data_IF_549522237494
#
_entry.id   IF_549522237494
#
_cell.length_a   1.000
_cell.length_b   1.000
_cell.length_c   1.000
_cell.angle_alpha   90.00
_cell.angle_beta   90.00
_cell.angle_gamma   90.00
#
_symmetry.space_group_name_H-M   'P 1'
#
loop_
_entity.id
_entity.type
_entity.pdbx_description
1 polymer ?
#
# COMPACT_ATOMS: atom_id res chain seq x y z
N UNK A 1 2.34 -32.53 6.32
CA UNK A 1 3.31 -31.17 6.11
C UNK A 1 3.37 -30.82 7.50
N UNK A 2 4.37 -30.70 7.77
CA UNK A 2 4.59 -30.17 9.59
C UNK A 2 4.48 -28.60 9.82
N UNK A 3 3.84 -28.09 10.59
CA UNK A 3 2.92 -26.92 10.88
C UNK A 3 4.51 -26.12 11.05
N UNK A 4 5.77 -26.67 11.12
CA UNK A 4 6.95 -25.68 11.44
C UNK A 4 7.41 -24.86 9.98
N UNK A 5 6.54 -25.18 9.38
CA UNK A 5 7.07 -24.36 7.88
C UNK A 5 6.06 -23.24 7.94
N UNK A 6 4.54 -23.62 8.41
CA UNK A 6 3.43 -22.32 8.29
C UNK A 6 3.93 -21.41 8.71
N UNK A 7 4.46 -21.11 9.68
CA UNK A 7 4.56 -19.93 10.74
C UNK A 7 5.67 -19.24 10.19
N UNK A 8 6.77 -19.96 9.74
CA UNK A 8 7.88 -19.55 8.99
C UNK A 8 7.90 -18.80 7.71
N UNK A 9 6.71 -18.93 6.99
CA UNK A 9 5.90 -18.62 5.59
C UNK A 9 5.07 -17.68 5.55
N UNK A 10 4.51 -17.64 6.91
CA UNK A 10 3.53 -16.13 7.31
C UNK A 10 4.60 -14.97 8.12
N UNK A 11 5.80 -15.44 8.71
CA UNK A 11 6.41 -14.85 9.13
C UNK A 11 7.31 -13.49 7.83
N UNK A 12 7.73 -14.57 7.27
CA UNK A 12 8.36 -13.88 5.48
C UNK A 12 7.08 -13.52 4.55
N UNK A 13 6.35 -13.33 4.61
CA UNK A 13 5.07 -13.09 3.94
C UNK A 13 4.94 -11.69 4.48
N UNK A 14 4.94 -11.44 5.78
CA UNK A 14 4.52 -10.18 6.55
C UNK A 14 5.71 -9.25 6.10
N UNK A 15 7.11 -9.86 6.87
CA UNK A 15 8.68 -8.82 6.15
C UNK A 15 8.02 -8.41 4.90
N UNK A 16 7.92 -9.26 4.17
CA UNK A 16 7.44 -8.92 2.41
C UNK A 16 6.59 -8.14 2.25
N UNK A 17 5.84 -7.86 2.94
CA UNK A 17 4.56 -6.70 2.97
C UNK A 17 4.82 -5.45 3.59
N UNK A 18 5.56 -5.50 4.35
CA UNK A 18 6.60 -4.40 5.35
C UNK A 18 7.13 -3.57 4.51
N UNK A 19 8.19 -4.87 3.53
CA UNK A 19 9.19 -4.14 2.92
C UNK A 19 8.63 -3.55 2.06
N UNK A 20 7.90 -4.46 0.67
CA UNK A 20 7.02 -3.69 -0.15
C UNK A 20 6.34 -2.33 -0.33
N UNK A 21 5.59 -2.06 1.06
CA UNK A 21 4.93 -0.81 1.47
C UNK A 21 6.13 0.41 2.09
N UNK A 22 7.21 -0.29 2.83
CA UNK A 22 8.46 0.53 2.56
C UNK A 22 9.52 1.23 1.70
N UNK A 23 9.32 0.04 0.44
CA UNK A 23 9.61 0.49 -0.98
C UNK A 23 8.76 1.59 -1.12
N UNK A 24 7.36 1.04 -1.69
CA UNK A 24 6.77 1.64 -2.43
C UNK A 24 6.20 3.40 -1.89
N UNK A 25 6.01 3.28 -0.59
CA UNK A 25 5.79 4.76 0.20
C UNK A 25 7.08 5.84 -0.41
N UNK A 26 7.90 5.67 -0.89
CA UNK A 26 9.38 6.50 -0.79
C UNK A 26 9.38 6.25 -2.61
N UNK A 27 8.80 6.14 -3.27
CA UNK A 27 8.99 6.37 -4.89
C UNK A 27 8.18 7.83 -5.29
N UNK A 28 7.36 8.20 -4.69
CA UNK A 28 6.34 9.61 -5.43
C UNK A 28 6.87 10.43 -4.49
N UNK A 29 7.70 10.52 -3.17
CA UNK A 29 7.07 11.98 -2.91
C UNK A 29 8.36 13.21 -3.29
N UNK A 30 8.35 14.50 -3.87
CA UNK A 30 9.07 15.07 -4.19
C UNK A 30 10.10 15.78 -3.22
N UNK A 31 9.97 15.59 -1.91
CA UNK A 31 10.94 16.26 -0.95
C UNK A 31 11.52 14.89 -0.41
N UNK A 32 12.77 14.41 -0.59
CA UNK A 32 13.81 12.88 0.13
C UNK A 32 13.70 13.43 1.54
N UNK A 33 13.47 14.64 2.17
CA UNK A 33 13.10 15.11 3.83
C UNK A 33 12.15 14.69 4.16
N UNK A 34 10.93 14.43 3.82
CA UNK A 34 9.78 14.23 3.57
C UNK A 34 9.41 13.88 4.41
N UNK A 35 8.50 14.16 5.90
CA UNK A 35 8.06 12.51 6.64
C UNK A 35 6.80 11.84 5.99
N UNK A 36 6.08 12.51 5.06
CA UNK A 36 5.23 11.87 4.71
C UNK A 36 4.79 10.33 4.35
N UNK A 37 6.06 9.85 4.05
CA UNK A 37 5.79 8.36 3.50
C UNK A 37 6.05 7.62 4.81
N UNK A 38 6.00 7.84 5.64
CA UNK A 38 5.62 7.48 7.02
C UNK A 38 4.49 6.95 7.26
N UNK A 39 3.19 7.98 6.70
CA UNK A 39 2.28 8.10 7.21
C UNK A 39 1.51 6.26 6.40
N UNK A 40 1.41 6.34 5.26
CA UNK A 40 1.12 4.97 4.14
C UNK A 40 1.72 3.50 5.28
N UNK A 41 3.06 3.68 5.18
CA UNK A 41 3.97 2.78 6.25
C UNK A 41 3.33 2.51 7.79
N UNK A 42 3.09 3.56 8.72
CA UNK A 42 2.15 2.98 9.84
C UNK A 42 1.26 2.61 9.81
N UNK A 43 0.01 3.16 8.99
CA UNK A 43 -1.14 2.23 8.28
C UNK A 43 -1.08 1.20 7.46
N UNK A 44 -0.29 0.92 6.80
CA UNK A 44 -0.21 -0.50 6.58
C UNK A 44 0.38 -1.41 7.44
N UNK A 45 1.47 -0.88 8.37
CA UNK A 45 1.74 -1.88 9.52
C UNK A 45 0.52 -1.86 10.52
N UNK A 46 -0.61 -1.12 10.75
CA UNK A 46 -1.72 -1.53 11.42
C UNK A 46 -2.30 -2.74 11.07
N UNK A 47 -2.63 -2.49 9.43
CA UNK A 47 -3.33 -3.72 8.64
C UNK A 47 -2.48 -4.94 8.80
N UNK A 48 -1.42 -4.94 8.37
CA UNK A 48 -0.33 -5.97 8.89
C UNK A 48 -0.80 -6.84 9.96
N UNK A 49 -0.61 -6.29 10.98
CA UNK A 49 -0.90 -6.78 12.45
C UNK A 49 -2.15 -6.97 12.48
N UNK A 50 -3.43 -6.41 12.40
CA UNK A 50 -4.54 -6.70 12.17
C UNK A 50 -5.04 -8.20 11.25
N UNK A 51 -3.79 -8.25 10.25
CA UNK A 51 -4.16 -9.26 9.00
C UNK A 51 -3.64 -10.48 10.12
N UNK A 52 -2.64 -10.52 10.88
CA UNK A 52 -1.14 -11.16 11.31
C UNK A 52 -2.79 -11.92 12.62
N UNK A 53 -3.13 -11.05 13.48
CA UNK A 53 -4.30 -11.27 14.34
C UNK A 53 -5.62 -12.24 13.96
N UNK A 54 -5.78 -12.08 13.15
CA UNK A 54 -7.01 -12.56 12.33
C UNK A 54 -7.49 -13.93 11.25
N UNK A 55 -5.95 -13.88 10.98
CA UNK A 55 -5.24 -15.27 9.94
C UNK A 55 -5.82 -14.43 8.37
N UNK A 56 -5.90 -13.03 8.42
CA UNK A 56 -6.56 -12.83 6.93
C UNK A 56 -4.99 -11.79 6.16
N UNK A 57 -3.92 -12.87 6.21
CA UNK A 57 -2.43 -12.42 5.29
C UNK A 57 -2.84 -12.14 3.51
N UNK A 58 -3.72 -12.78 3.44
CA UNK A 58 -4.28 -12.69 1.50
C UNK A 58 -5.25 -11.48 1.34
N UNK A 59 -5.69 -11.16 2.37
CA UNK A 59 -6.17 -9.66 1.86
C UNK A 59 -4.90 -8.82 2.26
N UNK A 60 -4.24 -8.62 2.39
CA UNK A 60 -3.05 -7.26 2.80
C UNK A 60 -2.32 -7.97 1.32
N UNK A 61 -2.48 -8.86 0.65
CA UNK A 61 -1.65 -9.00 -0.49
C UNK A 61 -2.93 -8.20 -1.66
N UNK A 62 -3.88 -8.60 -1.59
CA UNK A 62 -4.71 -7.50 -2.37
C UNK A 62 -4.95 -6.16 -1.99
N UNK A 63 -4.59 -5.90 -0.84
CA UNK A 63 -4.21 -4.37 -0.41
C UNK A 63 -2.97 -3.62 -0.65
N UNK A 64 -2.29 -4.55 -0.74
CA UNK A 64 -0.59 -3.99 -1.55
C UNK A 64 -1.01 -4.25 -3.04
N UNK A 65 -1.30 -4.88 -3.94
CA UNK A 65 -2.05 -4.51 -5.56
C UNK A 65 -2.21 -3.13 -5.39
N UNK A 66 -3.90 -3.33 -4.52
CA UNK A 66 -4.33 -1.41 -4.72
C UNK A 66 -3.30 -0.38 -4.25
N UNK A 67 -2.72 -0.40 -3.30
CA UNK A 67 -1.90 0.50 -3.68
C UNK A 67 -1.10 1.02 -4.50
N UNK A 68 -0.29 -0.20 -4.99
CA UNK A 68 0.77 -0.02 -6.07
C UNK A 68 0.23 0.27 -7.57
N UNK A 69 -1.24 -0.26 -7.53
CA UNK A 69 -2.06 0.31 -8.75
C UNK A 69 -2.59 1.67 -8.64
N UNK A 70 -2.55 2.46 -7.25
CA UNK A 70 -2.85 3.75 -7.40
C UNK A 70 -1.67 4.39 -7.24
N UNK A 71 -0.60 4.00 -7.03
CA UNK A 71 0.73 4.80 -7.40
C UNK A 71 1.53 4.94 -8.77
N UNK A 72 1.11 3.18 -9.52
CA UNK A 72 1.36 3.39 -10.97
C UNK A 72 0.47 4.53 -11.69
N UNK A 73 -0.85 4.68 -11.46
CA UNK A 73 -1.53 5.69 -11.96
C UNK A 73 -1.15 6.77 -11.78
N UNK A 74 -0.37 7.52 -10.27
CA UNK A 74 0.03 8.51 -10.37
C UNK A 74 1.00 9.03 -10.95
N UNK A 75 2.15 7.97 -11.17
CA UNK A 75 3.40 7.90 -12.07
C UNK A 75 2.87 8.94 -13.25
N UNK A 76 1.92 7.65 -13.97
CA UNK A 76 1.83 7.84 -15.01
C UNK A 76 1.01 8.84 -15.38
N UNK A 77 0.36 9.01 -14.34
CA UNK A 77 -0.69 10.68 -14.81
C UNK A 77 0.85 12.16 -14.81
N UNK A 78 1.79 12.21 -13.90
CA UNK A 78 2.86 12.58 -13.79
C UNK A 78 3.55 12.85 -14.89
N UNK A 79 4.07 11.32 -15.65
CA UNK A 79 4.75 11.31 -17.10
C UNK A 79 4.29 11.75 -18.14
N UNK A 80 2.98 11.80 -18.25
CA UNK A 80 2.11 12.30 -19.69
C UNK A 80 1.69 13.96 -19.48
N UNK A 81 1.78 14.50 -18.06
CA UNK A 81 1.63 15.93 -18.06
C UNK A 81 2.98 16.29 -18.74
N UNK A 82 4.12 15.77 -17.95
CA UNK A 82 5.77 16.04 -18.30
C UNK A 82 6.19 16.28 -19.98
N UNK A 83 4.96 14.89 -20.42
CA UNK A 83 5.35 14.80 -22.11
C UNK A 83 5.04 16.04 -22.51
N UNK A 84 3.53 16.53 -22.27
CA UNK A 84 2.61 17.72 -22.90
C UNK A 84 3.68 19.43 -22.70
N UNK A 85 4.84 18.92 -21.87
CA UNK A 85 5.57 20.21 -21.56
C UNK A 85 4.47 21.36 -20.08
N UNK A 86 3.55 20.85 -19.98
CA UNK A 86 2.88 21.51 -18.94
C UNK A 86 3.16 21.71 -17.57
N UNK A 87 4.16 22.87 -17.20
CA UNK A 87 4.53 22.71 -15.82
C UNK A 87 3.33 23.04 -14.93
N UNK A 88 2.42 22.11 -14.02
CA UNK A 88 1.87 22.35 -12.64
C UNK A 88 2.45 22.86 -11.76
N UNK A 89 2.57 23.61 -11.03
CA UNK A 89 3.30 24.56 -9.92
C UNK A 89 2.78 23.03 -8.44
N UNK A 90 3.70 22.32 -8.51
CA UNK A 90 3.29 21.73 -6.91
C UNK A 90 2.77 22.39 -5.89
N UNK A 91 1.75 21.88 -5.36
CA UNK A 91 1.67 23.27 -4.11
C UNK A 91 2.47 22.39 -2.78
N UNK A 92 2.81 23.66 -1.91
CA UNK A 92 3.52 22.54 -0.43
C UNK A 92 2.25 22.12 0.11
N UNK A 93 3.14 20.90 0.72
CA UNK A 93 1.97 19.56 1.36
C UNK A 93 1.77 18.87 0.26
N UNK A 94 1.83 18.43 -1.24
CA UNK A 94 1.22 17.61 -2.07
C UNK A 94 1.93 16.15 -1.88
N UNK A 95 3.11 15.92 -1.10
CA UNK A 95 3.48 14.64 -0.10
C UNK A 95 2.28 14.40 0.56
N UNK A 96 1.84 15.15 1.19
CA UNK A 96 0.82 14.66 2.22
C UNK A 96 -0.82 14.21 1.76
N UNK A 97 -0.90 14.86 0.36
CA UNK A 97 -1.76 14.74 -0.50
C UNK A 97 -1.50 12.80 -1.27
N UNK A 98 -0.61 12.73 -1.46
CA UNK A 98 -0.41 11.65 -2.14
C UNK A 98 -0.35 10.65 -1.04
N UNK A 99 0.48 10.57 0.51
CA UNK A 99 0.19 9.93 1.38
C UNK A 99 -1.11 9.54 1.87
N UNK A 100 -1.91 10.51 1.97
CA UNK A 100 -3.30 10.25 2.03
C UNK A 100 -4.18 9.53 1.33
N UNK A 101 -4.16 9.98 -0.25
CA UNK A 101 -4.43 8.45 -1.86
C UNK A 101 -3.76 7.13 -1.22
N UNK A 102 -2.99 7.13 -0.73
CA UNK A 102 -2.15 5.47 -0.66
C UNK A 102 -2.89 4.85 0.72
N UNK A 103 -2.90 5.82 1.60
CA UNK A 103 -3.44 5.35 3.13
C UNK A 103 -5.25 4.46 2.36
N UNK A 104 -5.87 5.83 1.60
CA UNK A 104 -7.08 5.16 1.06
C UNK A 104 -7.57 4.16 0.09
N UNK A 105 -6.75 4.21 -0.85
CA UNK A 105 -6.37 2.88 -1.77
C UNK A 105 -5.79 1.70 -0.59
N UNK A 106 -4.88 2.01 -0.03
CA UNK A 106 -4.75 0.77 1.02
C UNK A 106 -5.76 0.00 1.77
N UNK A 107 -6.32 0.81 2.49
CA UNK A 107 -7.29 0.64 3.05
C UNK A 107 -8.97 0.33 2.57
N UNK A 108 -9.07 0.77 1.25
CA UNK A 108 -10.37 0.29 0.41
C UNK A 108 -10.07 -0.77 0.05
N UNK A 109 -8.85 -1.07 -0.48
CA UNK A 109 -8.50 -2.24 -1.17
C UNK A 109 -8.49 -3.52 0.08
N UNK A 110 -8.21 -3.35 1.21
CA UNK A 110 -7.99 -4.33 2.45
C UNK A 110 -9.52 -4.76 2.67
N UNK A 111 -10.52 -3.52 2.79
CA UNK A 111 -12.00 -4.09 3.01
C UNK A 111 -12.92 -4.41 1.88
N UNK A 112 -12.22 -3.87 -0.02
CA UNK A 112 -13.21 -4.49 -0.10
C UNK A 112 -13.16 -5.98 -0.67
N UNK A 113 -11.72 -6.44 -0.79
CA UNK A 113 -11.26 -7.89 -1.09
C UNK A 113 -11.63 -8.75 0.34
N UNK A 114 -11.63 -7.88 1.41
CA UNK A 114 -12.05 -8.80 2.42
C UNK A 114 -13.50 -9.27 2.90
N UNK A 115 -14.81 -8.96 1.83
CA UNK A 115 -16.23 -8.99 1.95
C UNK A 115 -16.38 -10.03 0.96
N UNK A 116 -15.67 -10.79 0.61
CA UNK A 116 -16.09 -11.80 -0.77
C UNK A 116 -15.61 -13.11 -0.44
N UNK A 117 -14.42 -13.41 1.05
CA UNK A 117 -14.25 -14.70 1.47
C UNK A 117 -15.91 -15.16 2.17
N UNK A 118 -16.59 -14.11 2.94
CA UNK A 118 -17.69 -14.62 3.49
C UNK A 118 -19.14 -15.47 2.24
N UNK A 119 -18.97 -14.99 1.26
CA UNK A 119 -20.16 -15.29 0.50
C UNK A 119 -19.70 -16.17 -0.40
N UNK A 120 -18.67 -16.96 -0.64
CA UNK A 120 -18.77 -18.37 -1.01
C UNK A 120 -19.10 -19.76 -0.22
N UNK A 121 -18.95 -19.12 1.12
CA UNK A 121 -19.28 -20.27 1.70
C UNK A 121 -20.73 -20.13 2.46
N UNK A 122 -22.08 -19.98 1.72
CA UNK A 122 -23.37 -19.95 2.02
C UNK A 122 -23.83 -20.58 0.96
#
# INVERSE_FOLDING_TARGET
>A
MGTENAWVRTALTAILYVLALAVGSYLLPSDPTSIAPVIPIIAGGILIGHALFTSQLDRMGYALIGFFAVELLLVLLLGAVAVLGVSIPVPAGTDYVIAGCLVVALAVSYFRFGGRSDVSAA
#
